data_IF_881238132103
#
_entry.id   IF_881238132103
#
_cell.length_a   1.000
_cell.length_b   1.000
_cell.length_c   1.000
_cell.angle_alpha   90.00
_cell.angle_beta   90.00
_cell.angle_gamma   90.00
#
_symmetry.space_group_name_H-M   'P 1'
#
loop_
_entity.id
_entity.type
_entity.pdbx_description
1 polymer ?
#
# COMPACT_ATOMS: atom_id res chain seq x y z
N UNK A 1 -19.67 -8.56 1.28
CA UNK A 1 -18.25 -8.12 2.06
C UNK A 1 -17.30 -7.50 0.40
N UNK A 2 -16.70 -6.85 0.42
CA UNK A 2 -15.35 -6.46 -0.14
C UNK A 2 -14.64 -7.35 -0.61
N UNK A 3 -14.38 -7.49 -1.94
CA UNK A 3 -13.79 -8.33 -2.98
C UNK A 3 -12.58 -8.23 -2.51
N UNK A 4 -11.23 -8.68 -2.28
CA UNK A 4 -9.50 -8.57 -2.41
C UNK A 4 -8.88 -7.59 -3.33
N UNK A 5 -8.52 -6.47 -3.30
CA UNK A 5 -7.68 -6.19 -4.31
C UNK A 5 -6.90 -6.96 -4.93
N UNK A 6 -6.10 -6.79 -6.38
CA UNK A 6 -4.56 -6.91 -6.45
C UNK A 6 -3.84 -6.05 -5.97
N UNK A 7 -2.22 -6.41 -6.19
CA UNK A 7 -1.30 -5.41 -6.19
C UNK A 7 -1.51 -4.27 -7.09
N UNK A 8 -1.65 -4.45 -8.11
CA UNK A 8 -2.29 -3.59 -9.18
C UNK A 8 -3.34 -2.27 -8.75
N UNK A 9 -4.14 -3.08 -8.41
CA UNK A 9 -5.14 -2.08 -7.71
C UNK A 9 -4.99 -1.52 -6.56
N UNK A 10 -4.67 -2.25 -5.70
CA UNK A 10 -3.91 -1.38 -4.36
C UNK A 10 -2.74 -0.28 -4.71
N UNK A 11 -1.86 -0.28 -5.59
CA UNK A 11 -0.77 0.62 -6.10
C UNK A 11 -1.59 1.91 -6.88
N UNK A 12 -2.34 1.67 -8.27
CA UNK A 12 -3.52 2.32 -8.37
C UNK A 12 -3.71 3.58 -6.87
N UNK A 13 -4.72 2.48 -6.09
CA UNK A 13 -5.69 3.16 -5.01
C UNK A 13 -4.63 4.12 -3.54
N UNK A 14 -3.11 3.23 -3.85
CA UNK A 14 -2.42 4.29 -3.42
C UNK A 14 -1.83 5.44 -3.51
N UNK A 15 -2.14 5.72 -5.10
CA UNK A 15 -1.77 6.86 -6.22
C UNK A 15 -2.71 8.11 -6.15
N UNK A 16 -3.66 7.67 -5.96
CA UNK A 16 -5.15 8.00 -6.09
C UNK A 16 -5.33 8.82 -4.78
N UNK A 17 -4.73 8.42 -3.85
CA UNK A 17 -4.73 8.67 -2.48
C UNK A 17 -3.75 9.46 -2.10
N UNK A 18 -2.02 9.51 -2.68
CA UNK A 18 -0.92 10.07 -2.78
C UNK A 18 0.48 9.93 -3.55
N UNK A 19 0.21 10.76 -4.23
CA UNK A 19 1.54 10.52 -5.55
C UNK A 19 2.42 11.40 -5.43
N UNK A 20 2.41 11.18 -4.28
CA UNK A 20 4.03 12.41 -3.94
C UNK A 20 4.34 12.05 -2.70
N UNK A 21 5.79 11.77 -2.42
CA UNK A 21 6.68 10.96 -1.66
C UNK A 21 6.21 12.05 -0.44
N UNK A 22 5.87 11.59 0.97
CA UNK A 22 5.79 12.63 2.33
C UNK A 22 6.53 12.90 2.45
N UNK A 23 8.28 12.43 2.26
CA UNK A 23 9.27 13.42 2.67
C UNK A 23 9.84 14.39 1.77
N UNK A 24 10.22 13.78 0.92
CA UNK A 24 11.20 14.78 -0.43
C UNK A 24 9.98 15.28 -1.54
N UNK A 25 8.63 14.80 -1.73
CA UNK A 25 7.90 15.67 -2.96
C UNK A 25 7.71 14.67 -3.96
N UNK A 26 9.25 13.76 -3.80
CA UNK A 26 9.01 13.17 -5.73
C UNK A 26 7.96 12.15 -6.13
N UNK A 27 7.53 12.04 -7.35
CA UNK A 27 6.11 11.02 -7.50
C UNK A 27 6.56 9.79 -7.28
N UNK A 28 5.54 9.31 -6.80
CA UNK A 28 5.64 7.91 -6.57
C UNK A 28 4.68 7.20 -8.25
N UNK A 29 5.03 6.02 -7.77
CA UNK A 29 4.94 5.26 -9.25
C UNK A 29 4.44 3.93 -8.59
N UNK A 30 3.28 3.02 -9.93
CA UNK A 30 2.92 1.70 -9.43
C UNK A 30 3.75 0.84 -9.06
N UNK A 31 5.60 1.31 -9.48
CA UNK A 31 6.54 -0.28 -9.34
C UNK A 31 7.25 0.14 -8.54
N UNK A 32 6.44 1.66 -7.85
CA UNK A 32 7.64 1.67 -6.15
C UNK A 32 6.59 1.01 -5.25
N UNK A 33 5.47 0.63 -5.22
CA UNK A 33 4.84 -0.12 -4.36
C UNK A 33 5.94 -1.39 -3.91
N UNK A 34 5.44 -1.97 -2.64
CA UNK A 34 6.17 -3.11 -1.70
C UNK A 34 5.02 -3.59 -0.92
N UNK A 35 5.31 -5.20 -1.03
CA UNK A 35 4.72 -5.72 0.11
C UNK A 35 5.22 -6.97 0.90
N UNK A 36 4.95 -7.51 1.93
CA UNK A 36 5.54 -8.28 2.82
C UNK A 36 3.95 -9.03 3.65
N UNK A 37 4.87 -10.16 4.05
CA UNK A 37 3.21 -10.79 4.68
C UNK A 37 3.53 -10.22 6.54
N UNK A 38 2.11 -9.85 6.56
CA UNK A 38 2.00 -9.30 8.10
C UNK A 38 0.22 -9.46 8.30
N UNK A 39 0.53 -9.90 9.77
CA UNK A 39 -1.00 -10.29 10.58
C UNK A 39 -1.90 -9.07 10.63
N UNK A 40 -1.56 -8.00 10.48
CA UNK A 40 -2.15 -6.43 10.56
C UNK A 40 -2.45 -6.22 9.03
N UNK A 41 -1.98 -6.94 7.91
CA UNK A 41 -2.02 -5.95 6.49
C UNK A 41 -3.04 -6.31 6.03
N UNK A 42 -3.54 -5.99 4.37
CA UNK A 42 -4.48 -6.04 4.00
C UNK A 42 -4.51 -7.04 3.11
N UNK A 43 -5.88 -7.69 2.29
CA UNK A 43 -5.83 -9.09 1.54
C UNK A 43 -5.47 -8.46 0.37
N UNK A 44 -4.84 -9.88 -0.03
CA UNK A 44 -4.64 -8.99 -1.68
C UNK A 44 -5.20 -10.55 -2.45
N UNK A 45 -5.80 -9.74 -3.64
CA UNK A 45 -6.08 -11.36 -4.17
C UNK A 45 -4.29 -12.15 -4.80
N UNK A 46 -4.26 -13.18 -4.80
CA UNK A 46 -3.31 -13.88 -5.25
C UNK A 46 -2.44 -14.26 -4.64
N UNK A 47 -2.11 -13.56 -3.21
CA UNK A 47 -1.16 -13.62 -2.20
C UNK A 47 -2.04 -14.20 -0.74
N UNK A 48 -1.37 -15.42 -0.27
CA UNK A 48 -1.31 -15.87 0.66
C UNK A 48 -1.35 -15.23 2.20
N UNK A 49 -2.28 -15.22 3.07
CA UNK A 49 -2.32 -13.97 4.39
C UNK A 49 -2.62 -12.75 3.74
N UNK A 50 -2.33 -12.01 5.28
CA UNK A 50 -2.56 -10.62 4.70
C UNK A 50 -0.80 -9.87 4.22
N UNK A 51 -1.06 -9.08 3.88
CA UNK A 51 -0.06 -8.39 3.47
C UNK A 51 0.06 -6.60 3.89
N UNK A 52 1.44 -6.48 4.33
CA UNK A 52 1.25 -4.80 4.50
C UNK A 52 1.65 -4.44 3.46
N UNK A 53 0.98 -3.48 3.11
CA UNK A 53 1.57 -2.34 1.65
C UNK A 53 1.98 -0.71 2.53
N UNK A 54 2.89 -0.59 0.92
CA UNK A 54 3.72 0.89 1.41
C UNK A 54 4.23 1.02 -0.45
N UNK A 55 4.55 2.13 -0.12
CA UNK A 55 5.41 3.06 -0.95
C UNK A 55 6.91 2.99 -0.69
N UNK A 56 8.34 2.52 -1.40
CA UNK A 56 9.18 2.78 -1.36
C UNK A 56 9.92 4.13 -2.51
N UNK A 57 9.80 4.55 -2.08
CA UNK A 57 10.21 5.84 -2.50
C UNK A 57 11.72 5.77 -3.19
N UNK A 58 12.25 5.92 -4.45
CA UNK A 58 13.59 5.93 -4.98
C UNK A 58 14.40 6.97 -4.90
N UNK A 59 13.82 8.21 -4.51
CA UNK A 59 14.79 9.39 -4.14
C UNK A 59 15.74 9.07 -2.59
N UNK A 60 14.26 8.84 -2.08
CA UNK A 60 14.76 9.32 -0.67
C UNK A 60 14.47 8.46 0.72
N UNK A 61 14.11 7.21 -0.10
CA UNK A 61 14.01 6.02 0.78
C UNK A 61 13.14 6.05 2.03
N UNK A 62 11.98 6.42 1.75
CA UNK A 62 11.44 7.21 2.76
C UNK A 62 9.77 5.74 2.33
N UNK A 63 9.90 5.15 3.50
CA UNK A 63 8.73 4.12 3.30
C UNK A 63 7.18 4.92 3.79
N UNK A 64 6.29 5.06 2.74
CA UNK A 64 5.55 5.30 3.06
C UNK A 64 4.09 4.63 3.31
N UNK A 65 3.70 3.92 4.39
CA UNK A 65 2.39 3.13 4.16
C UNK A 65 0.80 3.26 4.24
N UNK A 66 0.38 1.96 3.40
CA UNK A 66 -1.25 2.35 3.01
C UNK A 66 -1.89 3.41 4.25
N UNK A 67 -1.54 2.77 5.73
CA UNK A 67 -2.54 2.80 6.48
C UNK A 67 -2.18 4.66 6.75
N UNK A 68 -0.97 5.29 6.56
CA UNK A 68 -0.85 6.18 6.99
C UNK A 68 -0.78 7.35 5.84
N UNK A 69 -1.80 6.99 4.88
CA UNK A 69 -2.08 7.40 3.65
C UNK A 69 -3.79 7.34 3.94
N UNK A 70 -4.34 6.44 4.79
CA UNK A 70 -6.19 6.55 4.74
C UNK A 70 -6.61 5.80 3.97
N UNK A 71 -5.76 4.42 3.69
CA UNK A 71 -6.33 3.39 2.77
C UNK A 71 -6.74 2.45 4.18
N UNK A 72 -7.70 2.19 4.05
CA UNK A 72 -8.56 1.38 5.16
C UNK A 72 -8.67 -0.34 4.71
N UNK A 73 -8.25 -0.90 5.85
CA UNK A 73 -8.23 -2.46 5.62
C UNK A 73 -9.49 -3.08 5.52
N UNK A 74 -9.34 -4.22 4.97
CA UNK A 74 -10.27 -4.80 4.28
C UNK A 74 -11.50 -5.21 6.09
N UNK A 75 -10.15 -5.73 7.42
CA UNK A 75 -10.95 -6.06 8.09
C UNK A 75 -11.01 -5.11 9.25
N UNK A 76 -11.63 -5.05 10.56
CA UNK A 76 -10.80 -3.95 11.59
C UNK A 76 -10.53 -5.75 12.46
N UNK A 77 -8.88 -4.50 12.63
CA UNK A 77 -7.99 -5.66 13.49
C UNK A 77 -8.96 -5.47 14.91
N UNK A 78 -8.98 -7.04 15.41
CA UNK A 78 -9.31 -7.58 16.12
C UNK A 78 -9.28 -6.98 17.54
#
# INVERSE_FOLDING_TARGET
MKKALTLAEYARLGMEKRNKCRRCGALLTAGMMRHEDHASGWKVKGLMGLQWLWFHCKECHYDTSFQTIGISRPYPTL
#
